data_IF_364373043546
#
_entry.id   IF_364373043546
#
_cell.length_a   1.000
_cell.length_b   1.000
_cell.length_c   1.000
_cell.angle_alpha   90.00
_cell.angle_beta   90.00
_cell.angle_gamma   90.00
#
_symmetry.space_group_name_H-M   'P 1'
#
loop_
_entity.id
_entity.type
_entity.pdbx_description
1 polymer ?
#
# COMPACT_ATOMS: atom_id res chain seq x y z
N UNK A 1 26.86 68.79 58.70
CA UNK A 1 27.14 68.60 57.23
C UNK A 1 26.62 66.84 56.64
N UNK A 2 26.12 66.55 55.70
CA UNK A 2 25.48 65.56 54.86
C UNK A 2 26.17 64.94 55.41
N UNK A 3 24.95 63.55 55.65
CA UNK A 3 25.46 62.00 55.66
C UNK A 3 24.49 61.42 54.07
N UNK A 4 24.87 61.21 53.12
CA UNK A 4 24.77 60.30 52.04
C UNK A 4 24.27 58.75 52.04
N UNK A 5 22.98 58.61 51.99
CA UNK A 5 22.97 57.29 51.92
C UNK A 5 22.46 56.85 50.07
N UNK A 6 23.49 55.92 50.25
CA UNK A 6 23.13 55.36 48.67
C UNK A 6 22.27 54.00 48.96
N UNK A 7 21.05 54.42 48.25
CA UNK A 7 20.00 53.20 48.30
C UNK A 7 20.42 52.32 46.93
N UNK A 8 20.93 50.78 47.34
CA UNK A 8 20.62 50.28 45.80
C UNK A 8 19.77 49.73 45.43
N UNK A 9 18.95 49.95 44.24
CA UNK A 9 17.58 49.70 43.96
C UNK A 9 17.95 48.32 43.00
N UNK A 10 17.73 46.94 43.69
CA UNK A 10 17.74 45.63 42.49
C UNK A 10 16.39 45.51 42.37
N UNK A 11 17.10 45.40 40.60
CA UNK A 11 15.79 45.29 39.65
C UNK A 11 15.59 44.07 39.74
N UNK A 12 15.06 43.29 40.35
CA UNK A 12 14.78 41.73 39.43
C UNK A 12 14.09 41.37 38.22
N UNK A 13 14.88 41.17 37.23
CA UNK A 13 14.55 40.95 35.60
C UNK A 13 14.00 39.48 36.03
N UNK A 14 12.39 39.27 36.24
CA UNK A 14 11.68 38.44 35.47
C UNK A 14 12.15 38.16 34.12
N UNK A 15 12.97 37.14 33.81
CA UNK A 15 12.97 36.34 32.41
C UNK A 15 12.15 35.26 31.94
N UNK A 16 10.82 35.58 31.73
CA UNK A 16 9.56 34.94 31.05
C UNK A 16 10.36 33.76 30.05
N UNK A 17 11.04 32.64 30.18
CA UNK A 17 11.78 31.83 29.28
C UNK A 17 10.15 31.10 28.58
N UNK A 18 9.87 31.64 27.61
CA UNK A 18 8.34 30.87 27.04
C UNK A 18 9.24 29.46 26.26
N UNK A 19 8.89 28.81 27.06
CA UNK A 19 9.47 27.20 26.53
C UNK A 19 8.49 27.25 25.50
N UNK A 20 8.88 26.97 24.50
CA UNK A 20 8.16 26.10 23.11
C UNK A 20 8.28 24.85 23.08
N UNK A 21 7.51 24.09 23.60
CA UNK A 21 7.54 22.45 23.90
C UNK A 21 7.69 22.10 22.78
N UNK A 22 8.79 21.68 21.45
CA UNK A 22 9.14 20.95 20.50
C UNK A 22 8.26 19.56 21.37
N UNK A 23 7.38 19.42 19.95
CA UNK A 23 6.59 17.92 20.31
C UNK A 23 8.07 17.06 19.53
N UNK A 24 8.04 16.05 20.31
CA UNK A 24 8.81 15.08 20.08
C UNK A 24 8.19 14.12 19.25
N UNK A 25 9.17 13.71 18.07
CA UNK A 25 8.19 12.93 17.55
C UNK A 25 7.78 11.62 18.27
N UNK A 26 6.66 10.92 17.39
CA UNK A 26 6.38 9.85 17.49
C UNK A 26 6.12 8.94 17.03
N UNK A 27 7.20 7.95 16.69
CA UNK A 27 7.29 6.88 15.66
C UNK A 27 6.18 5.62 16.03
N UNK A 28 5.55 5.47 15.42
CA UNK A 28 5.12 4.09 15.34
C UNK A 28 5.47 3.15 14.61
N UNK A 29 5.77 1.73 14.43
CA UNK A 29 6.56 1.02 13.50
C UNK A 29 4.96 -0.31 14.05
N UNK A 30 4.59 -0.91 12.62
CA UNK A 30 3.82 -2.11 12.30
C UNK A 30 4.95 -2.98 11.72
N UNK A 31 4.80 -4.45 11.76
CA UNK A 31 4.79 -5.56 11.30
C UNK A 31 3.92 -6.14 10.16
N UNK A 32 4.12 -6.44 8.93
CA UNK A 32 3.20 -6.49 7.84
C UNK A 32 3.32 -8.49 7.72
N UNK A 33 2.60 -9.40 7.19
CA UNK A 33 2.60 -10.37 6.86
C UNK A 33 1.46 -10.24 5.52
N UNK A 34 1.72 -10.81 4.09
CA UNK A 34 0.86 -10.98 3.41
C UNK A 34 0.87 -12.25 3.18
N UNK A 35 0.36 -13.15 3.36
CA UNK A 35 0.53 -14.66 3.14
C UNK A 35 -0.98 -14.87 1.76
N UNK A 36 0.26 -15.52 0.12
CA UNK A 36 -0.99 -15.65 -1.18
C UNK A 36 -1.73 -17.01 -0.22
N UNK A 37 -2.98 -17.13 -0.56
CA UNK A 37 -3.74 -18.08 -0.56
C UNK A 37 -4.08 -18.87 -1.58
N UNK A 38 -3.65 -18.83 -3.15
CA UNK A 38 -3.95 -19.24 -4.22
C UNK A 38 -3.12 -20.06 -4.53
N UNK A 39 -3.28 -20.72 -5.76
CA UNK A 39 -2.79 -22.01 -5.91
C UNK A 39 -2.03 -21.67 -7.09
N UNK A 40 -2.42 -21.09 -8.06
CA UNK A 40 -0.95 -20.92 -9.36
C UNK A 40 -1.17 -19.41 -9.80
N UNK A 41 -1.38 -18.55 -8.81
CA UNK A 41 -1.23 -17.04 -8.62
C UNK A 41 -0.42 -17.09 -7.90
N UNK A 42 0.85 -16.13 -8.57
CA UNK A 42 2.14 -15.80 -7.41
C UNK A 42 1.98 -14.51 -7.47
N UNK A 43 1.70 -13.69 -6.15
CA UNK A 43 1.67 -12.39 -6.53
C UNK A 43 2.77 -11.22 -6.60
N UNK A 44 3.20 -10.32 -6.99
CA UNK A 44 4.18 -9.39 -6.81
C UNK A 44 4.73 -9.02 -5.55
N UNK A 45 5.76 -8.55 -5.12
CA UNK A 45 5.86 -7.85 -3.85
C UNK A 45 5.15 -7.05 -3.47
N UNK A 46 4.17 -7.10 -2.61
CA UNK A 46 3.41 -6.63 -1.32
C UNK A 46 3.69 -5.16 -0.97
N UNK A 47 3.02 -3.74 -1.43
CA UNK A 47 3.45 -2.47 -0.85
C UNK A 47 2.44 -2.41 0.34
N UNK A 48 2.46 -2.13 1.39
CA UNK A 48 1.71 -1.19 2.51
C UNK A 48 1.90 0.01 2.84
N UNK A 49 0.76 1.06 2.53
CA UNK A 49 1.02 2.43 2.67
C UNK A 49 0.50 2.83 3.67
N UNK A 50 0.88 4.02 4.74
CA UNK A 50 0.25 4.48 6.16
C UNK A 50 -0.20 5.88 5.19
N UNK A 51 -1.53 6.34 5.81
CA UNK A 51 -2.20 7.65 5.26
C UNK A 51 -3.43 7.78 6.33
N UNK A 52 -3.39 9.09 5.80
CA UNK A 52 -4.57 9.76 6.92
C UNK A 52 -6.22 9.41 7.05
N UNK A 53 -7.08 9.11 7.49
CA UNK A 53 -8.10 9.00 7.22
C UNK A 53 -8.52 10.03 6.52
N UNK A 54 -9.90 10.05 5.55
CA UNK A 54 -9.93 10.87 5.38
C UNK A 54 -9.30 11.79 3.54
N UNK A 55 -7.66 11.50 3.48
CA UNK A 55 -6.54 11.83 2.32
C UNK A 55 -7.01 10.69 1.30
N UNK A 56 -6.96 11.18 0.00
CA UNK A 56 -7.08 10.44 -1.53
C UNK A 56 -7.02 8.93 -1.16
N UNK A 57 -7.68 8.21 -1.35
CA UNK A 57 -7.77 6.90 -1.15
C UNK A 57 -6.57 6.92 -2.02
N UNK A 58 -6.03 5.50 -1.80
CA UNK A 58 -5.10 4.32 -2.55
C UNK A 58 -5.70 4.44 -3.76
N UNK A 59 -6.65 3.59 -3.65
CA UNK A 59 -7.79 2.93 -4.63
C UNK A 59 -9.46 2.76 -3.41
N UNK A 60 -10.47 3.06 -4.41
CA UNK A 60 -11.62 2.43 -4.24
C UNK A 60 -12.19 1.76 -5.10
N UNK A 61 -13.30 1.09 -4.49
CA UNK A 61 -14.42 0.21 -5.48
C UNK A 61 -15.52 0.58 -6.09
N UNK A 62 -15.62 0.34 -7.21
CA UNK A 62 -16.63 1.14 -8.24
C UNK A 62 -16.19 2.56 -9.11
N UNK A 63 -14.78 3.02 -8.59
CA UNK A 63 -13.88 4.34 -9.09
C UNK A 63 -13.11 3.33 -10.23
N UNK A 64 -12.64 4.80 -10.96
CA UNK A 64 -11.77 4.24 -11.91
C UNK A 64 -10.53 4.25 -10.83
N UNK A 65 -9.63 3.30 -11.76
CA UNK A 65 -8.09 2.99 -11.12
C UNK A 65 -7.50 4.41 -11.29
N UNK A 66 -6.77 4.65 -10.11
CA UNK A 66 -5.56 5.58 -10.46
C UNK A 66 -4.38 4.99 -11.49
N UNK A 67 -3.60 5.50 -12.28
CA UNK A 67 -2.59 5.46 -12.78
C UNK A 67 -1.62 4.65 -12.20
N UNK A 68 -1.34 5.02 -10.81
CA UNK A 68 -0.07 3.69 -9.88
C UNK A 68 -1.04 2.46 -9.63
N UNK A 69 -2.16 2.45 -9.51
CA UNK A 69 -3.04 1.02 -9.09
C UNK A 69 -3.06 0.14 -10.32
N UNK A 70 -3.45 1.21 -11.89
CA UNK A 70 -3.39 0.29 -12.76
C UNK A 70 -1.64 -0.34 -13.27
N UNK A 71 -1.13 0.57 -12.99
CA UNK A 71 -0.03 -0.09 -13.33
C UNK A 71 0.80 -1.04 -12.00
N UNK A 72 0.31 -0.84 -11.16
CA UNK A 72 0.72 -1.51 -10.15
C UNK A 72 -0.09 -3.26 -10.38
N UNK A 73 -1.04 -3.00 -11.15
CA UNK A 73 -1.85 -4.65 -11.18
C UNK A 73 -1.50 -5.26 -12.61
N UNK A 74 -1.07 -3.96 -13.82
CA UNK A 74 -0.79 -4.79 -14.42
C UNK A 74 1.10 -5.14 -14.57
N UNK A 75 1.61 -4.51 -13.86
CA UNK A 75 3.24 -4.67 -14.03
C UNK A 75 3.90 -5.75 -12.85
N UNK A 76 3.01 -5.56 -11.73
CA UNK A 76 3.75 -5.93 -10.49
C UNK A 76 4.62 -4.96 -10.15
N UNK A 77 4.42 -3.82 -10.38
CA UNK A 77 5.65 -2.30 -9.99
C UNK A 77 4.97 -1.52 -8.97
N UNK A 78 5.15 -1.41 -7.78
CA UNK A 78 4.99 -0.71 -6.86
C UNK A 78 5.47 1.21 -6.69
N UNK A 79 6.77 1.22 -7.66
CA UNK A 79 7.14 2.16 -7.56
C UNK A 79 6.27 3.32 -7.95
N UNK A 80 5.07 3.68 -8.35
CA UNK A 80 4.27 4.50 -8.69
C UNK A 80 3.49 5.02 -7.40
N UNK A 81 3.07 4.06 -6.42
CA UNK A 81 2.92 3.44 -5.46
C UNK A 81 3.16 4.34 -4.03
N UNK A 82 4.91 3.68 -4.51
CA UNK A 82 5.96 4.65 -3.03
C UNK A 82 5.96 6.16 -4.08
N UNK A 83 5.76 6.63 -5.05
CA UNK A 83 5.87 7.68 -5.40
C UNK A 83 4.39 8.67 -4.68
N UNK A 84 3.44 8.25 -4.66
CA UNK A 84 1.83 8.48 -4.04
C UNK A 84 2.46 8.55 -2.44
N UNK A 85 3.34 7.34 -1.81
CA UNK A 85 3.08 7.31 -0.23
C UNK A 85 4.44 8.61 -0.06
N UNK A 86 5.40 9.37 -0.58
CA UNK A 86 6.47 10.15 -0.72
C UNK A 86 5.76 11.88 -0.76
N UNK A 87 4.58 11.73 -1.81
CA UNK A 87 5.03 13.11 -2.55
C UNK A 87 3.05 13.45 -2.17
N UNK A 88 2.59 12.99 -2.26
CA UNK A 88 1.00 13.21 -2.02
C UNK A 88 0.76 13.72 -0.35
N UNK A 89 -0.02 14.52 -0.27
CA UNK A 89 -0.36 15.04 0.88
C UNK A 89 -1.55 13.96 1.76
N UNK A 90 -1.09 13.61 2.73
CA UNK A 90 -2.09 13.03 3.84
C UNK A 90 -1.52 11.64 3.45
N UNK A 91 -0.09 11.10 3.06
CA UNK A 91 0.67 10.27 3.09
C UNK A 91 1.52 10.23 4.50
N UNK A 92 1.84 8.91 4.79
CA UNK A 92 2.83 8.95 5.90
C UNK A 92 4.11 8.50 5.66
N UNK A 93 3.77 7.24 4.83
CA UNK A 93 5.06 6.37 5.21
C UNK A 93 4.71 4.90 3.96
N UNK A 94 4.90 4.22 3.95
CA UNK A 94 5.40 2.76 3.39
C UNK A 94 6.42 1.96 3.43
N UNK A 95 5.66 0.39 3.07
CA UNK A 95 7.14 -0.29 3.30
C UNK A 95 6.74 -1.38 1.86
N UNK A 96 8.18 -1.47 1.52
CA UNK A 96 7.88 -2.03 -0.54
C UNK A 96 9.26 -3.36 0.47
N UNK A 97 9.42 -4.25 -0.55
CA UNK A 97 10.83 -4.68 -0.55
C UNK A 97 11.69 -4.15 -1.70
N UNK A 98 12.98 -4.28 -1.19
CA UNK A 98 13.89 -4.01 -2.13
C UNK A 98 14.19 -3.96 -3.54
N UNK A 99 13.65 -5.31 -3.88
CA UNK A 99 13.58 -6.16 -5.07
C UNK A 99 12.80 -6.13 -5.30
N UNK A 100 12.65 -7.11 -6.88
CA UNK A 100 11.21 -7.29 -7.45
C UNK A 100 10.99 -9.27 -6.85
N UNK A 101 10.61 -9.43 -5.73
CA UNK A 101 10.04 -10.70 -4.97
C UNK A 101 8.79 -10.81 -5.49
N UNK A 102 8.38 -12.77 -5.53
CA UNK A 102 7.22 -13.02 -5.56
C UNK A 102 7.16 -13.37 -4.55
N UNK A 103 5.71 -13.37 -4.33
CA UNK A 103 4.93 -14.02 -3.05
C UNK A 103 4.44 -15.45 -3.86
N UNK A 104 5.44 -16.45 -3.49
CA UNK A 104 4.38 -18.08 -4.16
C UNK A 104 3.34 -18.38 -3.60
N UNK A 105 2.66 -19.31 -4.23
CA UNK A 105 1.09 -19.94 -3.05
C UNK A 105 1.63 -20.64 -2.46
N UNK A 106 1.32 -20.30 -0.81
CA UNK A 106 0.88 -20.85 0.30
C UNK A 106 2.32 -20.09 1.14
N UNK A 107 2.80 -18.85 0.11
CA UNK A 107 4.33 -18.17 0.84
C UNK A 107 3.83 -17.21 1.58
N UNK A 108 4.44 -16.30 2.33
CA UNK A 108 4.27 -15.34 2.98
C UNK A 108 5.37 -14.51 2.70
N UNK A 109 5.03 -12.84 2.39
CA UNK A 109 5.79 -11.60 2.47
C UNK A 109 5.52 -11.22 4.00
N UNK A 110 6.83 -10.63 4.58
CA UNK A 110 7.39 -9.56 5.60
C UNK A 110 7.49 -8.50 5.35
N UNK A 111 7.00 -7.05 5.91
CA UNK A 111 7.26 -5.81 6.16
C UNK A 111 7.33 -5.17 7.30
N UNK A 112 8.04 -3.91 6.86
CA UNK A 112 8.19 -3.50 8.74
C UNK A 112 8.11 -1.87 7.85
N UNK A 113 6.54 -1.29 8.38
CA UNK A 113 6.30 0.44 8.07
C UNK A 113 6.34 0.71 9.31
N UNK A 114 7.14 2.44 9.33
CA UNK A 114 7.29 3.22 10.55
C UNK A 114 7.23 4.42 9.60
N UNK A 115 6.64 5.43 10.69
CA UNK A 115 6.23 7.03 10.39
C UNK A 115 5.51 7.40 11.52
N UNK A 116 5.88 8.52 11.54
CA UNK A 116 5.55 9.70 12.52
C UNK A 116 4.40 10.02 13.14
N UNK A 117 3.20 9.34 13.96
CA UNK A 117 2.36 9.50 14.38
C UNK A 117 1.57 10.70 14.82
N UNK A 118 2.76 12.07 14.64
CA UNK A 118 2.36 13.36 14.80
C UNK A 118 2.28 13.74 13.85
N UNK A 119 2.74 13.49 12.81
CA UNK A 119 2.68 14.53 11.36
C UNK A 119 1.78 13.30 10.51
N UNK A 120 0.63 12.15 10.97
CA UNK A 120 -0.42 11.32 10.19
C UNK A 120 -1.27 11.30 10.99
N UNK A 121 -2.76 12.21 10.25
CA UNK A 121 -3.67 12.42 11.53
C UNK A 121 -4.55 11.18 11.22
N UNK A 122 -5.11 10.29 12.53
CA UNK A 122 -6.26 9.00 12.25
C UNK A 122 -5.35 8.51 11.54
N UNK A 123 -4.24 7.92 11.41
CA UNK A 123 -3.94 6.83 10.05
C UNK A 123 -4.23 6.02 10.24
N UNK A 124 -4.29 5.29 8.90
CA UNK A 124 -4.95 3.62 8.27
C UNK A 124 -4.08 3.38 7.55
N UNK A 125 -3.91 2.40 6.99
CA UNK A 125 -3.03 1.32 6.15
C UNK A 125 -3.93 1.29 4.95
N UNK A 126 -3.47 1.06 3.61
CA UNK A 126 -3.48 0.32 2.64
C UNK A 126 -2.59 -0.83 2.03
N UNK A 127 -3.02 -1.76 1.69
CA UNK A 127 -2.18 -3.10 1.05
C UNK A 127 -2.69 -3.39 0.14
N UNK A 128 -1.22 -3.46 -1.05
CA UNK A 128 -1.78 -4.16 -2.14
C UNK A 128 -0.85 -4.67 -3.16
N UNK A 129 -0.74 -5.85 -3.82
CA UNK A 129 0.10 -6.26 -4.72
C UNK A 129 -1.18 -7.04 -5.62
N UNK A 130 -0.17 -7.17 -6.68
CA UNK A 130 -0.96 -7.77 -8.12
C UNK A 130 -0.72 -9.13 -8.34
N UNK A 131 -1.34 -10.02 -9.13
CA UNK A 131 -1.71 -11.43 -9.17
C UNK A 131 -0.88 -11.93 -10.22
N UNK A 132 -0.11 -11.66 -10.07
CA UNK A 132 0.96 -11.72 -11.75
C UNK A 132 0.67 -12.35 -12.55
N UNK A 133 0.06 -13.76 -12.62
CA UNK A 133 -0.71 -14.63 -14.06
C UNK A 133 -2.09 -13.83 -14.23
N UNK A 134 -1.90 -12.64 -14.16
CA UNK A 134 -3.27 -11.72 -14.96
C UNK A 134 -2.93 -10.37 -15.53
N UNK A 135 -4.08 -10.03 -16.37
CA UNK A 135 -4.11 -8.98 -16.81
C UNK A 135 -3.90 -7.53 -15.86
N UNK A 136 -4.68 -7.44 -15.24
CA UNK A 136 -4.66 -6.19 -13.88
C UNK A 136 -5.45 -6.61 -12.92
N UNK A 137 -5.24 -7.48 -12.57
CA UNK A 137 -5.62 -8.46 -11.17
C UNK A 137 -5.16 -7.82 -9.76
N UNK A 138 -5.45 -7.68 -8.71
CA UNK A 138 -4.31 -7.30 -7.79
C UNK A 138 -5.44 -7.87 -6.17
N UNK A 139 -4.66 -8.00 -5.14
CA UNK A 139 -5.01 -8.04 -3.78
C UNK A 139 -5.35 -6.56 -3.01
N UNK A 140 -6.23 -6.42 -2.75
CA UNK A 140 -6.71 -4.91 -1.84
C UNK A 140 -6.70 -4.66 -0.24
N UNK A 141 -6.42 -3.95 0.26
CA UNK A 141 -7.14 -3.91 1.46
C UNK A 141 -7.03 -1.80 1.45
N UNK A 142 -8.47 -1.43 1.83
CA UNK A 142 -8.46 0.17 1.49
C UNK A 142 -8.15 0.97 2.74
N UNK A 143 -7.90 1.07 3.24
CA UNK A 143 -7.62 2.13 4.42
C UNK A 143 -7.98 1.95 5.43
N UNK A 144 -7.63 0.93 6.11
CA UNK A 144 -8.04 0.14 7.38
C UNK A 144 -7.38 0.58 8.65
N UNK A 145 -7.35 0.09 9.72
CA UNK A 145 -7.03 1.07 11.11
C UNK A 145 -6.13 0.15 11.61
N UNK A 146 -4.84 0.94 12.06
CA UNK A 146 -3.64 -0.14 12.30
C UNK A 146 -3.99 -0.58 13.83
N UNK A 147 -3.65 -1.49 13.82
CA UNK A 147 -3.86 -1.66 15.56
C UNK A 147 -3.40 -0.79 16.76
N UNK A 148 -4.31 -0.70 17.42
CA UNK A 148 -4.13 0.57 18.73
C UNK A 148 -3.06 -0.55 20.23
N UNK A 149 -2.78 -1.80 20.20
CA UNK A 149 -2.91 -2.87 21.11
C UNK A 149 -1.79 -3.93 20.67
N UNK A 150 -2.10 -4.87 21.53
CA UNK A 150 -1.23 -6.25 21.43
C UNK A 150 -2.36 -6.99 20.09
N UNK A 151 -3.80 -6.70 20.15
CA UNK A 151 -4.09 -7.33 18.96
C UNK A 151 -4.09 -7.10 17.95
N UNK A 152 -3.22 -8.27 16.90
CA UNK A 152 -3.13 -7.66 15.19
C UNK A 152 -4.56 -7.92 14.55
N UNK A 153 -4.60 -6.63 13.39
CA UNK A 153 -5.29 -6.47 12.35
C UNK A 153 -4.61 -7.72 11.42
N UNK A 154 -6.40 -8.50 11.10
CA UNK A 154 -6.23 -9.45 10.56
C UNK A 154 -7.20 -9.71 9.15
N UNK A 155 -7.15 -9.31 8.07
CA UNK A 155 -8.14 -9.30 6.84
C UNK A 155 -7.86 -10.67 6.08
N UNK A 156 -8.71 -10.50 5.40
CA UNK A 156 -9.06 -11.42 3.91
C UNK A 156 -9.18 -10.80 2.69
N UNK A 157 -8.60 -10.40 2.15
CA UNK A 157 -8.48 -9.32 0.63
C UNK A 157 -9.51 -10.61 -0.63
N UNK A 158 -10.02 -9.93 -1.32
CA UNK A 158 -10.41 -10.35 -2.23
C UNK A 158 -9.24 -10.20 -3.39
N UNK A 159 -9.41 -10.83 -4.77
CA UNK A 159 -8.83 -10.31 -5.92
C UNK A 159 -9.95 -9.26 -6.36
N UNK A 160 -9.30 -7.70 -7.24
CA UNK A 160 -9.88 -6.76 -7.31
C UNK A 160 -9.14 -6.83 -8.61
N UNK A 161 -10.31 -5.95 -9.88
CA UNK A 161 -9.64 -5.77 -11.33
C UNK A 161 -9.83 -4.58 -10.89
N UNK A 162 -8.51 -4.07 -11.75
CA UNK A 162 -8.50 -2.63 -12.16
C UNK A 162 -9.26 -1.89 -13.06
N UNK A 163 -9.44 -2.62 -13.83
CA UNK A 163 -10.97 -2.34 -15.13
C UNK A 163 -9.60 -1.37 -16.08
N UNK A 164 -8.22 -1.63 -15.88
CA UNK A 164 -7.60 -0.44 -16.84
C UNK A 164 -7.17 -1.54 -17.96
N UNK A 165 -7.27 -2.96 -18.20
CA UNK A 165 -6.87 -4.31 -19.14
C UNK A 165 -8.34 -4.72 -19.53
N UNK A 166 -8.14 -5.64 -20.42
CA UNK A 166 -9.19 -6.51 -20.95
C UNK A 166 -8.58 -8.01 -20.93
N UNK A 167 -9.64 -8.50 -19.75
CA UNK A 167 -9.36 -10.09 -18.47
C UNK A 167 -9.24 -10.97 -20.00
N UNK A 168 -8.15 -10.71 -20.94
CA UNK A 168 -8.31 -11.93 -22.05
C UNK A 168 -6.96 -13.03 -22.07
N UNK A 169 -6.55 -13.02 -20.83
CA UNK A 169 -5.75 -14.37 -20.27
C UNK A 169 -4.79 -14.80 -21.16
N UNK A 170 -4.10 -13.77 -22.12
CA UNK A 170 -3.51 -13.99 -23.14
C UNK A 170 -1.93 -13.68 -22.39
N UNK A 171 -0.64 -14.14 -22.68
CA UNK A 171 0.29 -14.36 -22.21
C UNK A 171 1.58 -13.35 -22.81
N UNK A 172 1.12 -12.45 -24.17
CA UNK A 172 1.38 -11.33 -24.52
C UNK A 172 0.96 -10.28 -23.77
N UNK A 173 0.36 -10.14 -22.56
CA UNK A 173 -0.36 -9.28 -22.13
C UNK A 173 -0.61 -9.27 -20.40
N UNK A 174 0.75 -10.17 -19.91
CA UNK A 174 0.84 -10.55 -18.83
C UNK A 174 2.09 -10.53 -18.02
N UNK A 175 2.63 -10.14 -16.99
CA UNK A 175 3.76 -10.38 -17.23
C UNK A 175 4.66 -11.97 -16.25
N UNK A 176 3.21 -12.18 -15.89
CA UNK A 176 3.44 -13.67 -15.04
C UNK A 176 4.06 -14.68 -15.38
N UNK A 177 4.98 -15.08 -14.60
CA UNK A 177 5.55 -16.48 -15.23
C UNK A 177 5.36 -17.67 -15.44
N UNK A 178 3.67 -17.68 -15.56
CA UNK A 178 2.99 -18.89 -16.06
C UNK A 178 3.42 -19.11 -17.60
N UNK A 179 3.31 -17.79 -18.34
CA UNK A 179 3.61 -17.69 -19.54
C UNK A 179 4.98 -17.73 -20.04
N UNK A 180 5.44 -17.94 -21.79
CA UNK A 180 6.63 -18.38 -21.83
C UNK A 180 7.66 -17.15 -21.73
N UNK A 181 9.16 -16.98 -21.66
CA UNK A 181 10.24 -15.85 -21.65
C UNK A 181 9.86 -14.90 -22.71
N UNK A 182 9.25 -13.68 -22.87
CA UNK A 182 9.52 -13.03 -24.26
C UNK A 182 8.55 -13.01 -25.16
N UNK A 183 7.19 -13.64 -24.45
CA UNK A 183 6.23 -13.40 -25.48
C UNK A 183 5.07 -11.96 -24.91
N UNK A 184 5.66 -11.54 -23.82
CA UNK A 184 4.88 -10.22 -23.79
C UNK A 184 5.02 -9.25 -24.80
N UNK A 185 3.78 -8.12 -25.40
CA UNK A 185 4.19 -7.63 -26.43
C UNK A 185 3.51 -5.99 -25.63
N UNK A 186 4.63 -5.15 -25.79
CA UNK A 186 3.94 -4.03 -25.71
C UNK A 186 2.96 -2.81 -26.62
N UNK A 187 2.99 -3.42 -27.76
CA UNK A 187 2.53 -3.41 -28.68
C UNK A 187 0.49 -3.71 -28.99
N UNK A 188 0.79 -4.91 -28.16
CA UNK A 188 -0.85 -5.15 -28.13
C UNK A 188 -1.38 -4.08 -27.22
N UNK A 189 -2.79 -3.72 -27.71
CA UNK A 189 -3.52 -2.51 -26.80
C UNK A 189 -4.14 -3.05 -25.51
N UNK A 190 -3.39 -3.42 -24.11
CA UNK A 190 -3.61 -3.86 -23.71
C UNK A 190 -5.23 -3.04 -22.76
N UNK A 191 -5.67 -2.02 -22.67
CA UNK A 191 -6.52 -1.49 -22.23
C UNK A 191 -7.66 -1.07 -23.34
N UNK A 192 -8.13 -1.33 -24.29
CA UNK A 192 -9.31 -1.23 -25.12
C UNK A 192 -10.30 -2.29 -25.19
N UNK A 193 -11.54 -1.58 -24.40
CA UNK A 193 -13.11 -2.22 -24.29
C UNK A 193 -12.67 -2.79 -22.27
N UNK A 194 -11.42 -2.55 -21.80
CA UNK A 194 -11.24 -2.54 -20.38
C UNK A 194 -12.71 -2.20 -19.62
N UNK A 195 -13.46 -3.04 -18.11
CA UNK A 195 -14.43 -2.67 -17.34
C UNK A 195 -14.50 -1.12 -17.39
N UNK A 196 -12.96 -0.52 -17.17
CA UNK A 196 -13.18 1.13 -16.65
C UNK A 196 -13.29 1.51 -15.24
N UNK A 197 -13.58 0.67 -14.35
CA UNK A 197 -13.96 0.77 -13.19
C UNK A 197 -13.02 -0.42 -12.03
N UNK A 198 -12.75 0.01 -10.65
CA UNK A 198 -12.15 -1.24 -9.87
C UNK A 198 -13.41 -2.22 -9.30
N UNK A 199 -13.79 -3.53 -9.27
CA UNK A 199 -14.59 -4.16 -8.95
C UNK A 199 -14.10 -5.84 -8.52
N UNK A 200 -14.56 -6.56 -7.43
CA UNK A 200 -14.30 -7.87 -7.27
C UNK A 200 -13.76 -8.81 -8.52
N UNK A 201 -13.08 -9.70 -8.83
CA UNK A 201 -12.55 -10.12 -9.84
C UNK A 201 -12.80 -11.19 -10.29
N UNK A 202 -13.62 -11.69 -11.08
CA UNK A 202 -14.38 -12.86 -11.21
C UNK A 202 -13.37 -13.77 -11.95
N UNK A 203 -12.06 -14.06 -11.24
CA UNK A 203 -11.43 -14.74 -11.48
C UNK A 203 -11.34 -15.42 -12.98
N UNK A 204 -10.79 -16.46 -13.30
CA UNK A 204 -9.84 -16.75 -14.43
C UNK A 204 -11.46 -17.83 -15.32
N UNK A 205 -11.59 -17.50 -16.45
CA UNK A 205 -12.75 -17.92 -17.16
C UNK A 205 -11.88 -19.19 -18.47
N UNK A 206 -10.65 -18.68 -18.20
CA UNK A 206 -9.93 -20.22 -19.57
C UNK A 206 -10.05 -20.14 -20.91
N UNK A 207 -10.19 -18.87 -21.03
CA UNK A 207 -10.25 -18.16 -22.95
C UNK A 207 -9.61 -17.32 -23.58
N UNK A 208 -8.00 -17.41 -22.66
CA UNK A 208 -6.83 -17.09 -23.43
C UNK A 208 -5.66 -18.32 -23.22
N UNK A 209 -4.42 -17.74 -23.27
CA UNK A 209 -3.46 -18.77 -23.20
C UNK A 209 -3.51 -20.04 -21.85
N UNK A 210 -3.94 -19.34 -20.72
CA UNK A 210 -3.74 -19.83 -19.28
C UNK A 210 -4.95 -20.57 -19.12
N UNK A 211 -4.97 -21.77 -18.21
CA UNK A 211 -6.12 -22.53 -18.13
C UNK A 211 -7.28 -22.23 -16.71
N UNK A 212 -8.37 -22.61 -16.79
CA UNK A 212 -8.68 -21.77 -15.62
C UNK A 212 -8.10 -22.46 -14.00
N UNK A 213 -7.10 -23.55 -14.46
CA UNK A 213 -6.67 -24.02 -13.25
C UNK A 213 -5.97 -22.22 -12.55
N UNK A 214 -5.42 -21.66 -13.41
CA UNK A 214 -5.01 -20.22 -13.25
C UNK A 214 -5.89 -19.30 -12.09
N UNK A 215 -7.14 -19.57 -12.37
CA UNK A 215 -8.06 -18.73 -11.54
C UNK A 215 -8.16 -19.17 -9.98
N UNK A 216 -8.78 -18.22 -9.03
CA UNK A 216 -9.03 -18.89 -7.73
C UNK A 216 -10.74 -18.14 -7.52
N UNK A 217 -10.58 -18.80 -6.00
CA UNK A 217 -12.13 -18.13 -5.28
C UNK A 217 -11.34 -17.22 -4.41
N UNK A 218 -12.18 -16.19 -3.74
CA UNK A 218 -11.68 -15.27 -2.69
C UNK A 218 -12.08 -15.81 -1.46
N UNK A 219 -11.51 -15.74 -0.51
CA UNK A 219 -10.17 -15.07 -0.48
C UNK A 219 -8.87 -15.42 -0.72
N UNK A 220 -8.17 -14.11 -1.43
CA UNK A 220 -6.70 -14.54 -2.11
C UNK A 220 -5.81 -14.93 -1.12
N UNK A 221 -5.88 -13.48 0.18
CA UNK A 221 -4.95 -13.81 0.96
C UNK A 221 -5.04 -13.40 2.42
N UNK A 222 -3.97 -13.95 3.11
CA UNK A 222 -4.44 -13.14 4.52
C UNK A 222 -3.61 -12.45 4.48
N UNK A 223 -4.02 -11.04 5.28
CA UNK A 223 -3.04 -10.07 5.53
C UNK A 223 -3.56 -9.39 7.25
N UNK A 224 -1.91 -9.64 8.15
CA UNK A 224 -1.94 -9.30 9.09
C UNK A 224 -1.24 -8.12 9.28
N UNK A 225 -1.38 -7.50 10.52
CA UNK A 225 -0.55 -6.65 10.64
C UNK A 225 -0.37 -6.16 12.34
N UNK A 226 0.24 -5.79 12.74
CA UNK A 226 1.10 -5.95 14.37
C UNK A 226 1.77 -4.70 14.48
N UNK A 227 1.56 -4.56 16.00
CA UNK A 227 2.73 -3.41 16.19
C UNK A 227 3.98 -4.49 16.65
N UNK A 228 4.73 -3.74 16.42
CA UNK A 228 6.21 -4.21 16.13
C UNK A 228 7.23 -4.59 17.50
#
# INVERSE_FOLDING_TARGET
MVKFAFGLALASMLSLASGSKMRGSRMQTYKVRVTNLTFKQDFSAAIIVAHEKGSRPLFSEGAKARNAISMLAEEGLSGNVQNIATRERGFCGFAAPESKGLIFPGKTWEGKIQFDANKCKDPVYSVVAKLDNTNDAFMGIAGSKFPAGSCPSKHFPPAFDAGSETNNEKCTCMPGRACPKGTRDARERHGRNSEGFIHVHRGFQGIGDLSKDYGWQNPVAVVVVSKA
#
